data_IF_964323734968
#
_entry.id   IF_964323734968
#
_cell.length_a   1.000
_cell.length_b   1.000
_cell.length_c   1.000
_cell.angle_alpha   90.00
_cell.angle_beta   90.00
_cell.angle_gamma   90.00
#
_symmetry.space_group_name_H-M   'P 1'
#
loop_
_entity.id
_entity.type
_entity.pdbx_description
1 polymer ?
#
# COMPACT_ATOMS: atom_id res chain seq x y z
N UNK A 1 -4.71 10.30 13.44
CA UNK A 1 -6.86 10.58 12.91
C UNK A 1 -7.15 9.20 12.19
N UNK A 2 -8.27 8.90 12.42
CA UNK A 2 -9.58 8.08 11.89
C UNK A 2 -10.30 8.75 10.63
N UNK A 3 -10.37 7.97 9.63
CA UNK A 3 -10.88 8.61 8.33
C UNK A 3 -11.96 7.43 8.03
N UNK A 4 -13.27 7.48 7.67
CA UNK A 4 -13.72 6.50 6.96
C UNK A 4 -13.50 6.50 5.34
N UNK A 5 -13.79 5.06 5.15
CA UNK A 5 -13.92 5.38 3.86
C UNK A 5 -14.81 5.43 2.87
N UNK A 6 -15.02 6.05 1.78
CA UNK A 6 -15.88 6.35 0.88
C UNK A 6 -16.20 4.71 0.26
N UNK A 7 -15.49 4.69 -0.87
CA UNK A 7 -15.11 3.61 -1.81
C UNK A 7 -13.76 2.64 -1.44
N UNK A 8 -14.21 1.40 -1.83
CA UNK A 8 -13.29 0.50 -2.20
C UNK A 8 -13.04 0.27 -3.15
N UNK A 9 -12.16 -0.21 -4.21
CA UNK A 9 -11.78 -0.85 -5.49
C UNK A 9 -10.36 -1.65 -5.40
N UNK A 10 -10.86 -2.63 -5.41
CA UNK A 10 -9.92 -3.72 -5.64
C UNK A 10 -9.70 -3.67 -7.16
N UNK A 11 -8.39 -4.17 -7.62
CA UNK A 11 -8.23 -4.47 -8.82
C UNK A 11 -9.21 -5.73 -9.33
N UNK A 12 -9.56 -5.92 -10.79
CA UNK A 12 -10.63 -6.20 -11.09
C UNK A 12 -10.29 -7.45 -11.97
N UNK A 13 -8.86 -7.60 -11.98
CA UNK A 13 -8.42 -9.08 -12.06
C UNK A 13 -8.27 -9.98 -10.91
N UNK A 14 -8.14 -9.52 -9.07
CA UNK A 14 -8.12 -10.13 -8.51
C UNK A 14 -9.10 -11.06 -8.29
N UNK A 15 -8.63 -12.52 -7.85
CA UNK A 15 -8.74 -13.80 -8.15
C UNK A 15 -9.14 -14.74 -6.57
N UNK A 16 -8.84 -13.91 -5.53
CA UNK A 16 -8.54 -14.13 -4.29
C UNK A 16 -7.28 -14.97 -3.69
N UNK A 17 -6.40 -15.60 -4.47
CA UNK A 17 -5.21 -15.62 -5.22
C UNK A 17 -4.02 -14.63 -4.97
N UNK A 18 -3.52 -14.34 -3.88
CA UNK A 18 -2.39 -13.30 -3.89
C UNK A 18 -1.15 -13.09 -5.15
N UNK A 19 -1.56 -13.97 -6.46
CA UNK A 19 -0.58 -14.81 -7.57
C UNK A 19 -0.60 -13.15 -8.58
N UNK A 20 -1.68 -12.65 -8.66
CA UNK A 20 -1.81 -11.32 -9.64
C UNK A 20 -3.01 -10.50 -9.33
N UNK A 21 -2.48 -9.22 -9.44
CA UNK A 21 -3.28 -8.03 -8.96
C UNK A 21 -4.03 -7.93 -7.49
N UNK A 22 -3.15 -8.22 -6.54
CA UNK A 22 -3.16 -7.94 -5.63
C UNK A 22 -2.87 -7.11 -5.07
N UNK A 23 -3.63 -5.77 -5.33
CA UNK A 23 -3.94 -4.40 -5.27
C UNK A 23 -5.76 -4.04 -5.03
N UNK A 24 -5.48 -2.65 -4.27
CA UNK A 24 -6.39 -2.16 -4.53
C UNK A 24 -6.68 -0.72 -3.97
N UNK A 25 -7.36 0.13 -4.13
CA UNK A 25 -7.35 1.42 -4.17
C UNK A 25 -8.10 1.91 -2.89
N UNK A 26 -7.83 2.12 -1.60
CA UNK A 26 -9.51 3.24 -0.96
C UNK A 26 -9.25 4.35 -0.55
N UNK A 27 -10.70 5.05 -1.27
CA UNK A 27 -10.82 6.04 -0.93
C UNK A 27 -10.94 6.68 0.25
N UNK A 28 -11.02 7.86 0.15
CA UNK A 28 -11.05 8.52 1.98
C UNK A 28 -12.36 9.17 1.62
N UNK A 29 -13.54 9.33 2.80
CA UNK A 29 -14.85 9.93 3.31
C UNK A 29 -14.30 11.45 2.84
N UNK A 30 -13.29 11.96 3.14
CA UNK A 30 -12.52 13.50 2.90
C UNK A 30 -11.32 13.33 2.36
N UNK A 31 -10.60 14.39 2.13
CA UNK A 31 -9.50 14.92 2.35
C UNK A 31 -8.86 14.74 3.15
N UNK A 32 -7.24 14.27 3.65
CA UNK A 32 -6.56 14.59 4.55
C UNK A 32 -5.47 15.88 4.47
N UNK A 33 -5.42 16.78 5.44
CA UNK A 33 -4.38 17.94 5.09
C UNK A 33 -3.00 16.88 5.61
N UNK A 34 -2.09 17.19 4.92
CA UNK A 34 -0.71 16.75 5.06
C UNK A 34 -0.04 17.62 5.54
N UNK A 35 1.05 17.24 6.23
CA UNK A 35 1.98 17.76 7.28
C UNK A 35 3.09 16.80 7.71
N UNK A 36 3.79 17.27 8.88
CA UNK A 36 5.26 17.31 8.97
C UNK A 36 5.54 15.30 9.02
N UNK A 37 4.16 14.52 10.03
CA UNK A 37 4.42 13.13 9.89
C UNK A 37 3.17 12.91 9.24
N UNK A 38 2.43 13.20 8.09
CA UNK A 38 1.68 12.72 7.68
C UNK A 38 1.53 13.22 5.79
N UNK A 39 2.75 12.51 4.99
CA UNK A 39 2.83 12.77 3.63
C UNK A 39 2.34 11.30 2.81
N UNK A 40 2.24 11.78 1.50
CA UNK A 40 1.85 10.64 0.32
C UNK A 40 3.74 10.00 0.34
N UNK A 41 3.85 8.80 -0.41
CA UNK A 41 4.69 7.94 -0.61
C UNK A 41 4.73 7.98 -2.34
N UNK A 42 5.85 8.47 -2.63
CA UNK A 42 6.15 8.48 -4.18
C UNK A 42 5.24 6.81 -4.86
N UNK A 43 4.57 7.24 -6.03
CA UNK A 43 4.90 6.28 -7.28
C UNK A 43 5.92 5.82 -8.17
N UNK A 44 6.47 4.30 -8.57
CA UNK A 44 7.30 4.31 -9.49
C UNK A 44 7.40 4.69 -10.74
N UNK A 45 7.54 4.99 -11.56
CA UNK A 45 7.49 5.01 -13.28
C UNK A 45 7.18 3.63 -13.55
N UNK A 46 7.19 4.07 -14.34
CA UNK A 46 6.45 2.35 -15.31
C UNK A 46 7.91 1.36 -15.73
N UNK A 47 8.86 2.47 -16.12
CA UNK A 47 10.02 1.78 -16.56
C UNK A 47 11.05 1.67 -15.30
N UNK A 48 10.67 2.19 -14.15
CA UNK A 48 11.28 1.72 -13.00
C UNK A 48 11.72 0.24 -12.81
N UNK A 49 13.18 -0.02 -12.52
CA UNK A 49 13.55 -1.84 -12.49
C UNK A 49 14.46 -1.35 -10.81
N UNK A 50 14.28 -2.32 -10.08
CA UNK A 50 14.92 -2.58 -8.77
C UNK A 50 15.89 -3.78 -8.56
N UNK A 51 17.19 -3.25 -9.36
CA UNK A 51 17.95 -4.87 -9.55
C UNK A 51 18.01 -5.90 -8.70
N UNK A 52 18.69 -7.08 -8.59
CA UNK A 52 18.86 -7.46 -7.44
C UNK A 52 19.71 -6.92 -6.67
N UNK A 53 20.03 -7.19 -5.23
CA UNK A 53 20.72 -6.66 -4.47
C UNK A 53 20.50 -5.46 -4.21
N UNK A 54 19.50 -4.79 -4.61
CA UNK A 54 18.62 -3.20 -3.71
C UNK A 54 18.13 -3.39 -2.14
N UNK A 55 18.61 -2.92 -1.75
CA UNK A 55 18.61 -2.58 -0.14
C UNK A 55 16.68 -1.94 -0.23
N UNK A 56 16.08 -2.22 -0.28
CA UNK A 56 14.74 -2.20 -0.01
C UNK A 56 14.32 -2.00 1.74
N UNK A 57 13.34 -1.40 2.09
CA UNK A 57 12.66 -1.37 3.94
C UNK A 57 11.30 -1.58 3.62
N UNK A 58 10.81 -2.48 4.40
CA UNK A 58 8.97 -2.89 4.76
C UNK A 58 8.64 -2.34 5.90
N UNK A 59 7.95 -1.67 5.98
CA UNK A 59 7.56 -1.38 7.88
C UNK A 59 6.24 -1.55 8.13
N UNK A 60 5.87 -2.25 9.30
CA UNK A 60 4.39 -2.80 9.74
C UNK A 60 4.42 -2.75 10.97
N UNK A 61 3.10 -3.38 11.63
CA UNK A 61 3.02 -3.73 12.89
C UNK A 61 2.52 -5.39 12.68
N UNK A 62 3.15 -6.05 12.17
CA UNK A 62 3.08 -7.59 11.88
C UNK A 62 3.60 -8.23 13.21
N UNK A 63 3.73 -9.59 13.22
CA UNK A 63 4.42 -10.17 14.01
C UNK A 63 5.48 -10.52 13.79
N UNK A 64 6.57 -10.48 14.68
CA UNK A 64 7.74 -10.36 15.00
C UNK A 64 8.45 -11.63 15.15
N UNK A 65 7.61 -12.94 15.63
CA UNK A 65 7.98 -14.16 16.17
C UNK A 65 7.55 -15.15 15.09
N UNK A 66 8.26 -16.25 14.82
CA UNK A 66 7.50 -17.88 14.67
C UNK A 66 6.69 -18.08 15.25
N UNK A 67 5.38 -17.91 15.26
CA UNK A 67 4.24 -18.54 16.21
C UNK A 67 2.93 -17.79 16.28
N UNK A 68 2.02 -17.97 15.07
CA UNK A 68 0.77 -17.58 14.93
C UNK A 68 0.05 -18.71 15.29
#
# INVERSE_FOLDING_TARGET
VRVPLRLLLPHPGYRGEATSGDIALAMLAWPVTFGPTLLPVCLPSPALRFPPGTLCVATGWGEVGEGG
#
